data_IF_470405748339
#
_entry.id   IF_470405748339
#
_cell.length_a   1.000
_cell.length_b   1.000
_cell.length_c   1.000
_cell.angle_alpha   90.00
_cell.angle_beta   90.00
_cell.angle_gamma   90.00
#
_symmetry.space_group_name_H-M   'P 1'
#
loop_
_entity.id
_entity.type
_entity.pdbx_description
1 polymer ?
#
# COMPACT_ATOMS: atom_id res chain seq x y z
N UNK A 1 -10.59 13.33 59.26
CA UNK A 1 -9.27 14.13 57.79
C UNK A 1 -9.31 13.50 56.86
N UNK A 2 -10.09 13.42 55.67
CA UNK A 2 -9.80 13.07 54.30
C UNK A 2 -8.41 14.35 53.45
N UNK A 3 -7.31 13.36 53.55
CA UNK A 3 -6.37 14.63 52.39
C UNK A 3 -7.01 13.77 51.10
N UNK A 4 -6.83 15.17 50.22
CA UNK A 4 -7.25 15.30 48.27
C UNK A 4 -6.28 14.55 48.51
N UNK A 5 -6.82 13.71 47.59
CA UNK A 5 -5.33 13.05 45.91
C UNK A 5 -5.17 13.78 44.64
N UNK A 6 -3.73 14.52 44.61
CA UNK A 6 -3.15 15.15 43.77
C UNK A 6 -3.53 14.41 42.76
N UNK A 7 -4.03 15.19 41.29
CA UNK A 7 -4.67 14.82 39.88
C UNK A 7 -3.50 14.84 39.57
N UNK A 8 -2.22 13.67 39.42
CA UNK A 8 -1.26 14.22 38.34
C UNK A 8 -1.70 14.78 37.04
N UNK A 9 -0.99 15.76 36.41
CA UNK A 9 -0.69 16.49 35.27
C UNK A 9 -0.27 15.43 34.05
N UNK A 10 -1.13 15.32 33.22
CA UNK A 10 -0.51 14.51 32.12
C UNK A 10 0.36 15.39 31.49
N UNK A 11 1.50 14.23 31.57
CA UNK A 11 3.20 14.63 30.83
C UNK A 11 3.52 15.34 30.19
N UNK A 12 3.30 16.41 30.07
CA UNK A 12 3.64 17.18 28.52
C UNK A 12 5.08 16.59 27.48
N UNK A 13 5.58 16.09 28.75
CA UNK A 13 7.29 15.33 27.80
C UNK A 13 6.39 14.14 26.84
N UNK A 14 4.95 13.47 27.37
CA UNK A 14 5.04 12.35 26.49
C UNK A 14 4.02 12.69 25.20
N UNK A 15 3.49 13.83 25.36
CA UNK A 15 2.65 14.54 24.72
C UNK A 15 3.45 15.28 23.45
N UNK A 16 4.98 15.57 23.77
CA UNK A 16 5.75 16.25 23.11
C UNK A 16 6.63 15.28 22.14
N UNK A 17 6.43 14.25 23.17
CA UNK A 17 7.40 13.39 22.06
C UNK A 17 6.59 12.23 21.16
N UNK A 18 5.29 12.05 21.60
CA UNK A 18 4.32 11.53 20.44
C UNK A 18 3.93 12.34 19.65
N UNK A 19 4.07 14.14 19.62
CA UNK A 19 3.90 15.21 18.57
C UNK A 19 5.26 14.95 17.45
N UNK A 20 6.01 15.45 18.34
CA UNK A 20 7.57 14.72 17.50
C UNK A 20 7.71 13.87 16.48
N UNK A 21 7.55 12.38 16.89
CA UNK A 21 7.12 11.40 16.18
C UNK A 21 6.40 11.07 15.12
N UNK A 22 5.28 12.12 15.40
CA UNK A 22 4.38 11.68 14.18
C UNK A 22 4.74 13.09 12.95
N UNK A 23 4.96 14.52 13.44
CA UNK A 23 6.10 15.10 12.70
C UNK A 23 6.95 14.47 11.38
N UNK A 24 7.67 13.93 12.01
CA UNK A 24 8.78 12.92 11.85
C UNK A 24 8.27 12.12 10.84
N UNK A 25 7.64 11.25 10.95
CA UNK A 25 6.67 10.06 9.88
C UNK A 25 5.80 10.88 8.98
N UNK A 26 5.50 12.41 9.31
CA UNK A 26 4.90 12.87 8.03
C UNK A 26 5.87 13.84 7.12
N UNK A 27 6.51 14.15 7.42
CA UNK A 27 7.86 14.87 7.08
C UNK A 27 8.67 13.86 6.18
N UNK A 28 9.09 12.23 6.19
CA UNK A 28 8.95 11.40 5.50
C UNK A 28 8.42 11.24 4.44
N UNK A 29 7.09 11.06 4.63
CA UNK A 29 5.85 10.51 3.85
C UNK A 29 5.76 11.75 2.69
N UNK A 30 5.47 13.30 3.11
CA UNK A 30 5.75 14.38 2.41
C UNK A 30 6.84 14.17 1.20
N UNK A 31 8.34 14.02 1.79
CA UNK A 31 9.13 13.40 1.13
C UNK A 31 8.98 12.60 0.04
N UNK A 32 8.70 11.43 0.20
CA UNK A 32 8.21 10.21 -0.46
C UNK A 32 6.79 11.32 -1.94
N UNK A 33 6.20 11.48 -1.28
CA UNK A 33 5.24 12.12 -2.20
C UNK A 33 5.63 12.65 -3.06
N UNK A 34 6.33 13.68 -2.74
CA UNK A 34 7.32 14.81 -3.70
C UNK A 34 8.63 14.32 -4.52
N UNK A 35 8.70 12.60 -4.76
CA UNK A 35 9.46 12.08 -5.57
C UNK A 35 10.76 11.48 -4.69
N UNK A 36 10.89 12.13 -3.51
CA UNK A 36 12.45 11.49 -2.85
C UNK A 36 12.23 10.05 -2.45
N UNK A 37 12.55 9.19 -3.42
CA UNK A 37 12.60 7.93 -3.46
C UNK A 37 13.43 7.01 -1.98
N UNK A 38 14.47 7.97 -1.94
CA UNK A 38 15.21 7.53 -0.75
C UNK A 38 15.58 8.70 0.37
N UNK A 39 14.46 9.16 0.95
CA UNK A 39 14.60 10.42 1.80
C UNK A 39 16.24 10.35 2.98
N UNK A 40 17.34 11.24 2.66
CA UNK A 40 17.94 11.00 3.74
C UNK A 40 17.62 11.72 6.07
N UNK A 41 17.89 11.09 6.67
CA UNK A 41 17.49 11.42 7.98
C UNK A 41 17.72 12.99 8.19
N UNK A 42 18.05 13.39 7.64
CA UNK A 42 19.02 14.95 7.52
C UNK A 42 17.52 15.71 6.64
N UNK A 43 16.81 15.46 5.60
CA UNK A 43 16.36 15.93 4.99
C UNK A 43 15.05 15.79 5.58
N UNK A 44 14.37 14.75 6.63
CA UNK A 44 13.30 14.43 7.15
C UNK A 44 13.07 15.06 8.28
N UNK A 45 14.51 15.89 9.15
CA UNK A 45 14.91 16.40 10.15
C UNK A 45 14.22 17.88 9.85
N UNK A 46 15.24 18.26 8.27
CA UNK A 46 14.77 19.47 8.07
C UNK A 46 13.28 20.07 7.94
N UNK A 47 12.63 18.88 7.31
CA UNK A 47 11.04 18.88 7.11
C UNK A 47 10.19 18.73 7.92
N UNK A 48 10.97 17.95 9.27
CA UNK A 48 9.67 18.00 10.04
C UNK A 48 9.94 19.11 11.16
N UNK A 49 10.87 20.35 10.88
CA UNK A 49 11.72 21.55 11.82
C UNK A 49 11.71 20.30 13.46
N UNK A 50 12.93 19.46 13.12
CA UNK A 50 13.40 18.86 14.42
C UNK A 50 15.04 18.64 13.93
N UNK A 51 15.76 18.62 15.07
CA UNK A 51 16.96 18.64 15.13
C UNK A 51 17.46 17.48 14.44
N UNK A 52 18.55 16.51 14.11
CA UNK A 52 18.83 15.33 13.49
C UNK A 52 18.55 13.61 14.55
N UNK A 53 19.32 15.15 15.86
CA UNK A 53 19.37 13.70 16.97
C UNK A 53 18.06 13.45 17.56
N UNK A 54 17.33 13.93 17.57
CA UNK A 54 15.90 13.96 18.18
C UNK A 54 15.14 12.86 16.79
N UNK A 55 14.91 13.08 15.37
CA UNK A 55 15.23 11.31 14.51
C UNK A 55 16.22 10.75 15.19
N UNK A 56 16.98 10.63 15.48
CA UNK A 56 17.72 9.21 16.10
C UNK A 56 17.24 8.46 17.50
N UNK A 57 16.69 9.76 17.97
CA UNK A 57 15.99 9.65 19.41
C UNK A 57 14.53 8.51 19.60
N UNK A 58 13.70 8.69 17.97
CA UNK A 58 12.66 8.17 17.90
C UNK A 58 12.87 7.10 16.97
N UNK A 59 13.45 6.68 16.31
CA UNK A 59 13.91 5.72 15.40
C UNK A 59 15.66 5.57 15.03
N UNK A 60 15.70 4.31 15.73
CA UNK A 60 17.09 3.65 15.78
C UNK A 60 17.97 3.78 14.69
N UNK A 61 17.13 3.57 13.52
CA UNK A 61 17.27 3.72 12.32
C UNK A 61 16.59 3.99 11.21
N UNK A 62 17.23 4.55 9.64
CA UNK A 62 15.94 4.68 8.87
C UNK A 62 14.96 3.59 8.56
N UNK A 63 15.59 2.15 8.79
CA UNK A 63 14.27 1.13 8.71
C UNK A 63 13.18 0.62 9.45
N UNK A 64 13.33 1.49 11.06
CA UNK A 64 12.33 1.57 11.82
C UNK A 64 11.65 2.52 11.16
N UNK A 65 11.73 3.87 10.82
CA UNK A 65 11.40 4.67 10.30
C UNK A 65 9.95 4.23 9.16
N UNK A 66 10.51 3.64 7.82
CA UNK A 66 9.86 2.72 7.41
C UNK A 66 8.63 1.85 7.07
N UNK A 67 9.12 1.03 8.56
CA UNK A 67 8.35 0.34 9.29
C UNK A 67 7.06 0.92 9.82
N UNK A 68 7.05 2.24 10.22
CA UNK A 68 5.95 3.20 11.13
C UNK A 68 5.85 3.90 9.91
N UNK A 69 6.01 4.36 8.57
CA UNK A 69 5.46 4.63 7.75
C UNK A 69 4.51 3.35 6.66
N UNK A 70 4.94 1.98 6.88
CA UNK A 70 4.24 0.58 5.93
C UNK A 70 3.11 0.92 6.91
N UNK A 71 2.69 0.82 8.55
CA UNK A 71 2.08 0.54 9.40
C UNK A 71 0.98 1.79 8.88
N UNK A 72 1.79 2.87 9.26
CA UNK A 72 0.77 4.27 9.03
C UNK A 72 -0.46 4.02 7.28
N UNK A 73 0.38 3.59 6.63
CA UNK A 73 0.18 3.47 4.82
C UNK A 73 -1.11 2.64 5.20
N UNK A 74 -0.45 1.40 5.84
CA UNK A 74 -1.87 0.62 5.70
C UNK A 74 -3.05 0.83 6.59
N UNK A 75 -2.29 1.50 7.74
CA UNK A 75 -4.17 2.27 8.14
C UNK A 75 -4.59 3.10 7.49
N UNK A 76 -4.21 3.88 6.85
CA UNK A 76 -4.94 4.70 5.67
C UNK A 76 -5.56 4.08 4.58
N UNK A 77 -5.58 2.69 4.18
CA UNK A 77 -5.71 2.64 2.65
C UNK A 77 -7.15 1.31 3.20
N UNK A 78 -6.66 0.93 4.55
CA UNK A 78 -7.76 -0.79 5.02
C UNK A 78 -9.42 -0.31 4.87
N UNK A 79 -9.64 1.08 4.74
CA UNK A 79 -11.04 0.85 4.48
C UNK A 79 -11.42 0.95 2.81
N UNK A 80 -10.35 1.30 2.42
CA UNK A 80 -10.00 0.94 0.90
C UNK A 80 -10.47 -1.07 -0.03
N UNK A 81 -9.75 -1.42 1.33
CA UNK A 81 -9.51 -2.97 1.59
C UNK A 81 -10.91 -4.01 1.90
N UNK A 82 -11.51 -3.19 2.72
CA UNK A 82 -13.00 -3.64 3.99
C UNK A 82 -14.04 -3.37 2.90
N UNK A 83 -14.05 -3.19 1.81
CA UNK A 83 -15.07 -2.84 1.01
C UNK A 83 -15.78 -4.13 0.90
N UNK A 84 -17.13 -4.28 0.43
CA UNK A 84 -17.71 -5.60 0.41
C UNK A 84 -17.39 -5.92 -0.62
N UNK A 85 -17.26 -7.41 -0.34
CA UNK A 85 -16.85 -8.22 -1.85
C UNK A 85 -18.18 -7.95 -2.88
N UNK A 86 -17.68 -7.46 -4.09
CA UNK A 86 -18.16 -7.78 -5.51
C UNK A 86 -18.79 -8.52 -5.80
N UNK A 87 -20.07 -8.19 -7.02
CA UNK A 87 -20.79 -9.45 -6.96
C UNK A 87 -21.49 -9.07 -8.42
N UNK A 88 -22.28 -10.07 -8.92
CA UNK A 88 -22.56 -9.68 -10.33
C UNK A 88 -21.62 -10.85 -11.21
N UNK A 89 -21.90 -10.78 -12.40
CA UNK A 89 -21.00 -11.77 -13.55
C UNK A 89 -19.72 -11.22 -13.41
N UNK A 90 -19.20 -12.37 -14.15
CA UNK A 90 -17.19 -12.15 -14.29
C UNK A 90 -17.13 -10.91 -14.67
N UNK A 91 -17.49 -10.15 -15.72
CA UNK A 91 -17.01 -9.13 -16.51
C UNK A 91 -17.46 -7.60 -15.44
N UNK A 92 -18.30 -7.76 -14.56
CA UNK A 92 -18.34 -6.88 -13.52
C UNK A 92 -18.00 -6.83 -12.32
N UNK A 93 -17.62 -8.20 -12.03
CA UNK A 93 -16.50 -8.75 -10.51
C UNK A 93 -15.36 -8.31 -10.94
N UNK A 94 -14.76 -8.47 -12.08
CA UNK A 94 -13.39 -7.65 -12.91
C UNK A 94 -12.95 -6.60 -13.13
N UNK A 95 -14.05 -5.76 -13.59
CA UNK A 95 -14.27 -4.41 -13.52
C UNK A 95 -14.47 -3.80 -11.90
N UNK A 96 -14.99 -4.15 -11.08
CA UNK A 96 -14.80 -3.70 -9.73
C UNK A 96 -13.64 -3.73 -9.07
N UNK A 97 -12.63 -5.29 -9.30
CA UNK A 97 -11.62 -5.16 -8.60
C UNK A 97 -10.55 -4.49 -9.48
N UNK A 98 -10.49 -4.24 -10.58
CA UNK A 98 -9.66 -3.86 -11.67
C UNK A 98 -9.68 -2.00 -10.59
N UNK A 99 -10.88 -1.59 -10.89
CA UNK A 99 -10.98 -0.22 -10.16
C UNK A 99 -11.06 -0.21 -8.28
N UNK A 100 -11.08 -0.93 -7.51
CA UNK A 100 -10.48 -1.18 -6.56
C UNK A 100 -8.89 -0.35 -6.27
N UNK A 101 -8.71 -1.59 -6.96
CA UNK A 101 -6.98 -1.90 -7.37
C UNK A 101 -6.42 -0.75 -7.52
N UNK A 102 -6.91 0.04 -8.78
CA UNK A 102 -6.32 1.37 -8.91
C UNK A 102 -6.41 2.33 -8.26
N UNK A 103 -7.34 1.88 -7.24
CA UNK A 103 -7.62 3.32 -6.44
C UNK A 103 -6.63 3.08 -5.13
N UNK A 104 -6.42 1.81 -4.73
CA UNK A 104 -5.08 1.54 -3.84
C UNK A 104 -4.07 1.83 -4.63
N UNK A 105 -3.58 1.38 -5.34
CA UNK A 105 -2.21 1.17 -6.07
C UNK A 105 -1.88 2.69 -6.05
N UNK A 106 -2.62 4.11 -6.84
CA UNK A 106 -2.58 4.96 -6.91
C UNK A 106 -2.08 5.71 -5.78
N UNK A 107 -2.28 5.23 -4.49
CA UNK A 107 -2.40 5.89 -3.11
C UNK A 107 -0.84 5.52 -2.44
N UNK A 108 -0.57 3.80 -3.17
CA UNK A 108 0.12 3.72 -2.49
C UNK A 108 1.56 3.43 -3.05
N UNK A 109 1.23 3.81 -4.39
CA UNK A 109 2.32 3.76 -5.79
C UNK A 109 3.82 4.57 -5.09
N UNK A 110 4.00 5.84 -4.31
CA UNK A 110 5.00 6.56 -3.80
C UNK A 110 5.54 6.05 -3.23
N UNK A 111 4.93 5.50 -1.74
CA UNK A 111 5.86 4.22 -0.74
C UNK A 111 6.43 3.11 -0.76
N UNK A 112 5.80 2.13 -1.94
CA UNK A 112 5.80 1.03 -2.61
C UNK A 112 7.35 1.23 -3.16
N UNK A 113 7.20 2.14 -4.27
CA UNK A 113 8.64 2.68 -5.01
C UNK A 113 9.71 3.07 -4.01
N UNK A 114 9.71 3.71 -3.10
CA UNK A 114 10.60 4.01 -1.76
C UNK A 114 10.83 3.12 -1.15
N UNK A 115 10.33 2.13 -0.73
CA UNK A 115 10.46 0.89 -0.11
C UNK A 115 11.16 0.18 -0.89
N UNK A 116 11.05 -0.26 -2.64
CA UNK A 116 12.10 -1.19 -3.41
C UNK A 116 13.32 -0.79 -3.56
N UNK A 117 13.72 0.36 -3.00
CA UNK A 117 14.98 0.72 -2.70
C UNK A 117 15.62 0.12 -1.55
N UNK A 118 15.38 -0.50 -1.14
CA UNK A 118 15.48 -0.79 0.79
C UNK A 118 15.43 -2.40 0.80
N UNK A 119 14.15 -3.16 -0.07
CA UNK A 119 13.81 -4.53 -0.33
C UNK A 119 15.34 -5.28 0.02
N UNK A 120 16.42 -5.30 -0.79
CA UNK A 120 17.28 -6.21 -0.19
C UNK A 120 18.15 -6.39 1.63
N UNK A 121 17.58 -5.12 1.82
CA UNK A 121 18.14 -4.95 3.26
C UNK A 121 17.41 -5.02 4.30
N UNK A 122 16.00 -5.28 3.45
CA UNK A 122 14.81 -5.14 5.36
C UNK A 122 13.90 -6.61 4.82
N UNK A 123 14.46 -7.07 5.79
CA UNK A 123 13.38 -8.24 5.73
C UNK A 123 11.84 -8.55 6.21
N UNK A 124 11.74 -7.34 6.25
CA UNK A 124 10.37 -6.59 7.03
C UNK A 124 9.33 -6.01 6.00
N UNK A 125 10.07 -5.23 4.73
CA UNK A 125 9.92 -4.87 3.83
C UNK A 125 8.84 -6.11 2.49
N UNK A 126 10.10 -7.03 2.63
CA UNK A 126 10.22 -8.01 1.97
C UNK A 126 8.15 -8.74 2.35
N UNK A 127 8.28 -8.51 3.53
CA UNK A 127 7.67 -10.00 3.83
C UNK A 127 5.93 -9.11 3.55
N UNK A 128 6.60 -7.69 4.51
CA UNK A 128 5.46 -6.35 4.32
C UNK A 128 4.63 -6.71 2.79
N UNK A 129 5.51 -6.61 1.47
CA UNK A 129 4.84 -7.00 0.29
C UNK A 129 4.56 -8.38 -0.31
N UNK A 130 4.79 -9.25 0.86
CA UNK A 130 5.03 -10.99 0.21
C UNK A 130 2.96 -10.72 0.75
N UNK A 131 2.75 -10.30 1.93
CA UNK A 131 1.89 -10.29 2.68
C UNK A 131 0.10 -9.40 1.82
N UNK A 132 0.72 -8.45 1.64
CA UNK A 132 -0.20 -7.16 0.69
C UNK A 132 -0.45 -8.08 -0.43
N UNK A 133 0.54 -9.06 -1.09
CA UNK A 133 -0.03 -9.66 -2.68
C UNK A 133 -0.96 -11.10 -1.88
N UNK A 134 -0.32 -11.21 -1.07
CA UNK A 134 -1.50 -12.69 -0.30
C UNK A 134 -2.84 -12.38 -0.29
N UNK A 135 -2.86 -11.31 0.45
CA UNK A 135 -4.33 -10.61 1.13
C UNK A 135 -4.79 -10.37 -0.41
N UNK A 136 -4.59 -10.06 -1.49
CA UNK A 136 -5.05 -9.21 -2.57
C UNK A 136 -5.61 -10.30 -3.32
N UNK A 137 -4.59 -11.49 -3.50
CA UNK A 137 -4.31 -12.68 -4.03
C UNK A 137 -5.72 -13.41 -3.70
N UNK A 138 -5.79 -13.87 -2.33
CA UNK A 138 -7.21 -14.51 -1.30
C UNK A 138 -8.04 -13.61 -1.93
N UNK A 139 -8.10 -12.40 -1.60
CA UNK A 139 -9.44 -11.82 -2.50
C UNK A 139 -10.09 -12.13 -3.60
N UNK A 140 -9.05 -12.07 -4.88
CA UNK A 140 -9.39 -12.61 -5.74
C UNK A 140 -9.90 -13.79 -6.30
N UNK A 141 -9.28 -14.87 -5.30
CA UNK A 141 -9.77 -16.31 -5.25
C UNK A 141 -11.23 -16.52 -4.36
N UNK A 142 -11.78 -15.43 -3.21
CA UNK A 142 -12.85 -15.53 -2.57
C UNK A 142 -13.62 -15.18 -3.83
N UNK A 143 -13.55 -13.79 -4.43
CA UNK A 143 -14.54 -13.37 -5.43
C UNK A 143 -14.82 -13.87 -7.10
N UNK A 144 -13.26 -14.46 -7.42
CA UNK A 144 -13.72 -15.14 -8.65
C UNK A 144 -14.68 -16.42 -8.73
N UNK A 145 -15.32 -16.63 -9.94
CA UNK A 145 -15.91 -18.10 -9.71
C UNK A 145 -15.16 -18.87 -10.35
N UNK A 146 -15.63 -20.48 -9.43
CA UNK A 146 -14.61 -21.33 -9.27
C UNK A 146 -14.25 -21.90 -10.85
N UNK A 147 -14.94 -22.02 -11.48
CA UNK A 147 -14.52 -22.01 -13.30
C UNK A 147 -13.19 -21.63 -13.51
N UNK A 148 -12.82 -20.25 -13.05
CA UNK A 148 -11.66 -19.39 -13.08
C UNK A 148 -10.65 -19.47 -12.21
N UNK A 149 -11.42 -20.11 -10.82
CA UNK A 149 -10.06 -20.28 -9.88
C UNK A 149 -9.49 -22.18 -10.18
N UNK A 150 -10.49 -22.78 -10.63
CA UNK A 150 -10.08 -23.80 -11.29
C UNK A 150 -8.98 -24.00 -12.40
N UNK A 151 -8.75 -23.50 -13.21
CA UNK A 151 -7.56 -23.12 -13.95
C UNK A 151 -6.22 -22.10 -13.75
N UNK A 152 -5.49 -22.76 -13.26
CA UNK A 152 -4.34 -22.44 -11.84
C UNK A 152 -3.61 -21.29 -13.43
N UNK A 153 -3.40 -21.54 -14.39
CA UNK A 153 -2.64 -20.83 -15.57
C UNK A 153 -3.68 -19.53 -15.96
N UNK A 154 -4.86 -19.45 -15.98
CA UNK A 154 -5.63 -18.24 -16.32
C UNK A 154 -5.75 -17.59 -14.65
N UNK A 155 -6.00 -18.04 -13.78
CA UNK A 155 -5.93 -17.43 -12.71
C UNK A 155 -4.15 -16.99 -12.30
N UNK A 156 -3.49 -17.24 -12.70
CA UNK A 156 -2.03 -16.90 -11.98
C UNK A 156 -1.78 -15.66 -13.09
N UNK A 157 -2.49 -15.44 -14.45
CA UNK A 157 -2.28 -14.75 -15.76
C UNK A 157 -3.33 -13.07 -15.16
N UNK A 158 -4.38 -13.62 -14.53
CA UNK A 158 -5.11 -12.56 -14.08
C UNK A 158 -4.24 -12.05 -12.97
N UNK A 159 -3.75 -12.63 -11.63
CA UNK A 159 -2.80 -12.22 -10.67
C UNK A 159 -2.10 -11.16 -11.35
N UNK A 160 -1.10 -11.85 -12.45
CA UNK A 160 -0.19 -11.07 -12.68
C UNK A 160 -0.21 -9.88 -13.44
N UNK A 161 -1.59 -9.97 -14.11
CA UNK A 161 -2.20 -8.47 -15.04
C UNK A 161 -2.85 -7.69 -13.85
N UNK A 162 -3.13 -7.82 -12.77
CA UNK A 162 -4.15 -7.41 -11.67
C UNK A 162 -2.86 -6.29 -10.63
N UNK A 163 -1.51 -7.13 -10.81
CA UNK A 163 -0.73 -6.57 -9.72
C UNK A 163 -0.16 -5.54 -9.53
N UNK A 164 0.75 -4.76 -8.44
CA UNK A 164 0.58 -3.85 -8.22
C UNK A 164 2.41 -3.68 -9.50
N UNK A 165 2.79 -4.45 -9.65
CA UNK A 165 4.50 -4.50 -10.60
C UNK A 165 3.67 -4.48 -12.05
N UNK A 166 2.42 -5.13 -12.42
CA UNK A 166 2.24 -4.37 -13.65
C UNK A 166 1.25 -3.26 -13.98
N UNK A 167 0.64 -2.79 -12.62
CA UNK A 167 0.59 -0.90 -12.68
C UNK A 167 1.55 -0.33 -12.75
N UNK A 168 2.51 -0.53 -11.65
CA UNK A 168 3.67 0.70 -11.80
C UNK A 168 4.43 0.45 -12.69
N UNK A 169 4.29 -0.68 -13.78
CA UNK A 169 5.12 -0.49 -15.17
C UNK A 169 4.45 0.19 -15.83
N UNK A 170 3.00 0.28 -16.24
CA UNK A 170 2.54 1.44 -17.02
C UNK A 170 2.58 2.69 -16.41
N UNK A 171 2.48 2.99 -15.14
CA UNK A 171 2.47 4.47 -14.63
C UNK A 171 4.05 4.83 -14.88
N UNK A 172 5.39 3.97 -14.08
CA UNK A 172 6.30 4.71 -14.26
C UNK A 172 7.01 4.88 -15.44
N UNK A 173 7.34 3.62 -15.90
CA UNK A 173 8.33 3.02 -17.12
C UNK A 173 6.86 3.64 -18.69
N UNK A 174 6.03 3.50 -18.51
CA UNK A 174 5.39 3.19 -19.51
C UNK A 174 4.70 5.20 -19.58
N UNK A 175 5.09 6.08 -18.87
CA UNK A 175 4.22 7.48 -18.25
C UNK A 175 2.93 7.83 -18.76
N UNK A 176 2.03 6.34 -18.79
CA UNK A 176 0.92 6.43 -19.10
C UNK A 176 -0.07 7.04 -17.86
N UNK A 177 -1.11 7.83 -17.66
CA UNK A 177 -1.99 8.57 -17.15
C UNK A 177 -2.96 6.91 -16.68
N UNK A 178 -3.41 7.38 -15.46
CA UNK A 178 -4.53 6.33 -14.28
C UNK A 178 -5.49 5.87 -15.25
N UNK A 179 -5.96 6.70 -16.36
CA UNK A 179 -7.09 6.00 -17.09
C UNK A 179 -6.70 5.81 -18.86
N UNK A 180 -5.64 5.39 -19.29
CA UNK A 180 -5.04 4.89 -20.11
C UNK A 180 -4.43 3.64 -19.06
N UNK A 181 -3.55 3.70 -18.69
CA UNK A 181 -3.40 2.26 -17.90
C UNK A 181 -4.22 1.61 -17.04
N UNK A 182 -5.67 2.03 -16.80
CA UNK A 182 -6.92 1.41 -16.12
C UNK A 182 -7.11 0.64 -17.56
N UNK A 183 -7.54 1.34 -18.71
CA UNK A 183 -7.78 0.80 -20.15
C UNK A 183 -7.23 -0.46 -20.41
N UNK A 184 -5.75 -0.62 -20.30
CA UNK A 184 -4.50 -1.71 -20.69
C UNK A 184 -4.88 -2.88 -19.79
N UNK A 185 -4.90 -2.54 -18.28
CA UNK A 185 -5.59 -3.40 -17.44
C UNK A 185 -6.75 -4.61 -17.84
N UNK A 186 -8.02 -3.21 -17.72
CA UNK A 186 -8.99 -3.60 -18.93
C UNK A 186 -9.10 -4.79 -19.79
N UNK A 187 -8.47 -4.08 -20.81
CA UNK A 187 -8.20 -4.74 -22.17
C UNK A 187 -7.44 -6.03 -21.69
N UNK A 188 -6.38 -6.45 -21.17
CA UNK A 188 -5.55 -7.39 -20.88
C UNK A 188 -6.56 -8.75 -19.98
N UNK A 189 -7.18 -8.05 -19.07
CA UNK A 189 -8.03 -8.82 -18.14
C UNK A 189 -9.21 -9.35 -18.82
N UNK A 190 -9.57 -8.90 -19.99
CA UNK A 190 -10.95 -9.48 -20.25
C UNK A 190 -10.48 -10.33 -21.64
N UNK A 191 -9.30 -9.88 -22.70
CA UNK A 191 -9.32 -10.77 -23.43
C UNK A 191 -8.60 -12.26 -22.11
N UNK A 192 -8.51 -12.41 -21.51
CA UNK A 192 -8.10 -13.48 -21.17
C UNK A 192 -9.25 -14.30 -20.64
N UNK A 193 -10.21 -13.70 -20.14
CA UNK A 193 -11.23 -14.74 -19.97
C UNK A 193 -12.29 -14.97 -20.94
N UNK A 194 -12.48 -14.14 -22.02
CA UNK A 194 -13.33 -14.16 -23.48
C UNK A 194 -12.74 -15.90 -24.00
N UNK A 195 -11.37 -16.08 -23.89
CA UNK A 195 -11.33 -17.63 -24.48
C UNK A 195 -11.90 -18.30 -23.58
N UNK A 196 -12.52 -18.79 -22.52
CA UNK A 196 -13.22 -19.44 -21.93
C UNK A 196 -14.46 -19.84 -23.06
N UNK A 197 -14.55 -20.95 -22.85
CA UNK A 197 -15.43 -22.25 -23.68
C UNK A 197 -16.75 -21.57 -22.87
N UNK A 198 -17.49 -21.32 -23.67
CA UNK A 198 -18.81 -20.99 -23.21
C UNK A 198 -19.42 -22.54 -22.87
N UNK A 199 -19.62 -22.47 -21.67
CA UNK A 199 -20.93 -24.07 -21.54
C UNK A 199 -21.97 -24.25 -22.08
N UNK A 200 -22.13 -24.56 -23.32
CA UNK A 200 -23.77 -24.82 -23.58
C UNK A 200 -24.02 -25.64 -22.55
N UNK A 201 -25.17 -25.53 -21.64
CA UNK A 201 -25.72 -25.97 -20.83
C UNK A 201 -26.63 -27.60 -21.26
#
# INVERSE_FOLDING_TARGET
MTSPSEKKKPDGRRLRSVESRRRIVEAMRELIREGIVAPRAEEVAARADVGLRSVFRHFDDMESLYREIADAILAEVEPMLELPEPSGALPDLLSEMIARRVRLFERIMPFRSAADVHLHRSPFLVEDRRRMNEMLRSAMRTTLPASVCKDRALFDALDAVLSFEFWRRLRQDGQLSATQARRIVERTAFSLTDTMPTRKT
#
